data_IF_779896376271
#
_entry.id   IF_779896376271
#
_cell.length_a   1.000
_cell.length_b   1.000
_cell.length_c   1.000
_cell.angle_alpha   90.00
_cell.angle_beta   90.00
_cell.angle_gamma   90.00
#
_symmetry.space_group_name_H-M   'P 1'
#
loop_
_entity.id
_entity.type
_entity.pdbx_description
1 polymer ?
#
# COMPACT_ATOMS: atom_id res chain seq x y z
N UNK A 1 -15.04 4.87 8.86
CA UNK A 1 -14.05 3.76 7.70
C UNK A 1 -14.75 4.85 6.33
N UNK A 2 -13.43 4.27 5.41
CA UNK A 2 -14.33 4.94 4.17
C UNK A 2 -15.00 3.93 3.22
N UNK A 3 -15.62 3.89 2.21
CA UNK A 3 -16.36 3.13 1.27
C UNK A 3 -15.43 1.92 0.36
N UNK A 4 -14.03 2.70 0.31
CA UNK A 4 -12.88 1.94 -0.56
C UNK A 4 -12.47 0.81 0.30
N UNK A 5 -12.28 1.07 1.91
CA UNK A 5 -11.94 -0.17 2.49
C UNK A 5 -12.96 -1.15 2.90
N UNK A 6 -13.94 -0.54 2.88
CA UNK A 6 -15.33 -1.48 2.84
C UNK A 6 -15.46 -2.57 1.59
N UNK A 7 -15.25 -2.23 0.45
CA UNK A 7 -14.93 -2.91 -0.11
C UNK A 7 -13.57 -3.58 -0.70
N UNK A 8 -12.42 -3.05 0.41
CA UNK A 8 -11.67 -4.90 0.12
C UNK A 8 -11.68 -5.35 1.21
N UNK A 9 -12.53 -5.35 2.21
CA UNK A 9 -12.97 -6.09 3.57
C UNK A 9 -13.74 -7.04 2.91
N UNK A 10 -14.74 -6.59 2.17
CA UNK A 10 -15.88 -7.07 1.53
C UNK A 10 -15.83 -8.48 0.53
N UNK A 11 -14.52 -7.94 -0.12
CA UNK A 11 -14.19 -8.69 -1.01
C UNK A 11 -13.08 -9.94 -0.53
N UNK A 12 -12.21 -9.70 0.46
CA UNK A 12 -11.72 -11.03 1.14
C UNK A 12 -12.78 -11.43 2.12
N UNK A 13 -13.56 -10.70 2.71
CA UNK A 13 -15.15 -12.03 3.01
C UNK A 13 -15.54 -12.88 2.21
N UNK A 14 -15.75 -12.12 1.32
CA UNK A 14 -16.82 -12.92 0.32
C UNK A 14 -15.59 -14.32 -0.04
N UNK A 15 -14.60 -13.94 -0.89
CA UNK A 15 -13.50 -15.13 -0.28
C UNK A 15 -12.97 -16.51 -0.14
N UNK A 16 -13.15 -16.04 1.72
CA UNK A 16 -13.01 -17.06 2.58
C UNK A 16 -14.20 -17.24 2.81
N UNK A 17 -15.59 -16.90 2.71
CA UNK A 17 -16.86 -17.50 2.47
C UNK A 17 -17.04 -18.84 1.32
N UNK A 18 -16.51 -18.58 -0.12
CA UNK A 18 -16.85 -19.44 -1.01
C UNK A 18 -15.23 -20.66 -0.76
N UNK A 19 -14.39 -19.97 0.30
CA UNK A 19 -13.47 -21.13 0.10
C UNK A 19 -13.87 -22.30 1.11
N UNK A 20 -14.88 -21.33 2.87
CA UNK A 20 -15.30 -22.43 3.73
C UNK A 20 -16.30 -23.30 3.26
N UNK A 21 -16.88 -23.01 1.73
CA UNK A 21 -18.52 -23.64 1.39
C UNK A 21 -17.70 -24.89 0.69
N UNK A 22 -17.02 -24.64 -0.05
CA UNK A 22 -16.38 -25.58 -0.67
C UNK A 22 -15.15 -26.54 -0.03
N UNK A 23 -14.94 -26.33 1.77
CA UNK A 23 -14.63 -27.60 2.81
C UNK A 23 -14.78 -26.58 3.74
N UNK A 24 -15.53 -27.41 4.42
CA UNK A 24 -16.23 -27.29 6.00
C UNK A 24 -15.56 -27.76 7.01
N UNK A 25 -14.03 -28.58 6.69
CA UNK A 25 -13.26 -28.44 7.43
C UNK A 25 -12.03 -27.93 7.84
N UNK A 26 -12.11 -26.42 7.31
CA UNK A 26 -10.88 -25.40 7.58
C UNK A 26 -11.01 -24.74 8.85
N UNK A 27 -10.33 -24.59 9.69
CA UNK A 27 -10.60 -24.11 10.87
C UNK A 27 -10.11 -22.56 10.71
N UNK A 28 -11.16 -21.66 11.10
CA UNK A 28 -11.07 -20.02 11.34
C UNK A 28 -9.98 -19.83 12.38
N UNK A 29 -8.90 -19.00 12.28
CA UNK A 29 -8.06 -18.64 13.18
C UNK A 29 -8.39 -17.62 13.97
N UNK A 30 -7.50 -16.76 14.72
CA UNK A 30 -7.65 -15.65 15.20
C UNK A 30 -8.85 -14.87 15.57
N UNK A 31 -9.11 -13.56 15.04
CA UNK A 31 -10.43 -13.01 14.87
C UNK A 31 -10.84 -13.32 13.68
N UNK A 32 -10.67 -13.79 12.73
CA UNK A 32 -11.33 -14.24 11.77
C UNK A 32 -12.49 -14.17 11.15
N UNK A 33 -13.09 -15.50 12.59
CA UNK A 33 -14.46 -15.77 12.34
C UNK A 33 -15.55 -14.70 12.94
N UNK A 34 -15.00 -13.53 13.99
CA UNK A 34 -15.52 -12.43 14.08
C UNK A 34 -15.19 -11.20 12.48
N UNK A 35 -14.09 -10.97 12.10
CA UNK A 35 -14.25 -10.41 11.19
C UNK A 35 -14.94 -10.71 9.49
N UNK A 36 -15.32 -12.09 9.41
CA UNK A 36 -16.15 -12.78 8.65
C UNK A 36 -17.53 -12.66 8.76
N UNK A 37 -18.06 -12.31 10.04
CA UNK A 37 -19.47 -11.59 10.16
C UNK A 37 -19.75 -10.58 10.00
N UNK A 38 -18.72 -9.47 10.25
CA UNK A 38 -18.59 -8.56 10.16
C UNK A 38 -18.67 -7.80 8.74
N UNK A 39 -17.73 -8.47 8.01
CA UNK A 39 -17.35 -8.26 6.72
C UNK A 39 -18.15 -8.72 5.98
N UNK A 40 -18.75 -9.73 6.14
CA UNK A 40 -19.95 -9.98 5.27
C UNK A 40 -21.37 -9.32 4.88
N UNK A 41 -21.70 -8.56 6.27
CA UNK A 41 -22.18 -7.60 6.18
C UNK A 41 -22.31 -6.53 5.13
N UNK A 42 -20.97 -5.80 4.87
CA UNK A 42 -20.16 -5.16 3.93
C UNK A 42 -20.82 -5.57 2.36
N UNK A 43 -20.34 -6.92 2.62
CA UNK A 43 -20.83 -7.33 1.13
C UNK A 43 -22.32 -7.41 1.02
N UNK A 44 -23.19 -7.85 1.77
CA UNK A 44 -24.27 -7.61 1.92
C UNK A 44 -24.83 -6.66 1.45
N UNK A 45 -24.05 -5.60 1.98
CA UNK A 45 -24.79 -3.93 1.57
C UNK A 45 -24.22 -3.40 0.16
N UNK A 46 -23.59 -4.25 -0.43
CA UNK A 46 -22.86 -3.89 -2.03
C UNK A 46 -24.25 -3.67 -2.77
N UNK A 47 -23.95 -2.91 -4.02
CA UNK A 47 -25.02 -3.28 -5.31
C UNK A 47 -24.95 -4.43 -5.84
N UNK A 48 -26.05 -5.20 -6.70
CA UNK A 48 -26.14 -6.57 -6.74
C UNK A 48 -24.91 -6.95 -7.57
N UNK A 49 -24.76 -6.18 -8.85
CA UNK A 49 -23.29 -5.89 -9.50
C UNK A 49 -22.42 -6.33 -9.28
N UNK A 50 -22.38 -5.95 -8.18
CA UNK A 50 -20.90 -5.49 -7.76
C UNK A 50 -20.84 -7.03 -6.32
N UNK A 51 -21.82 -7.39 -5.61
CA UNK A 51 -22.05 -8.69 -4.98
C UNK A 51 -22.01 -9.70 -6.19
N UNK A 52 -22.43 -9.80 -7.26
CA UNK A 52 -22.31 -11.15 -8.25
C UNK A 52 -20.23 -10.71 -8.74
N UNK A 53 -19.89 -9.99 -8.89
CA UNK A 53 -18.92 -10.03 -9.46
C UNK A 53 -17.08 -10.25 -8.94
N UNK A 54 -17.95 -10.06 -6.83
CA UNK A 54 -16.56 -10.39 -6.17
C UNK A 54 -17.05 -12.17 -6.04
N UNK A 55 -18.03 -12.73 -6.21
CA UNK A 55 -18.70 -13.76 -5.80
C UNK A 55 -17.84 -14.62 -7.07
N UNK A 56 -18.22 -14.15 -8.30
CA UNK A 56 -17.79 -15.09 -10.01
C UNK A 56 -15.54 -14.56 -9.47
N UNK A 57 -15.19 -13.60 -8.73
CA UNK A 57 -14.03 -13.83 -8.90
C UNK A 57 -13.73 -14.61 -7.60
N UNK A 58 -14.32 -14.91 -6.91
CA UNK A 58 -14.42 -15.19 -5.37
C UNK A 58 -14.14 -16.94 -5.75
N UNK A 59 -15.15 -17.46 -6.88
CA UNK A 59 -15.28 -18.86 -7.39
C UNK A 59 -13.92 -19.07 -8.08
N UNK A 60 -13.91 -18.09 -8.91
CA UNK A 60 -12.84 -18.68 -10.39
C UNK A 60 -11.31 -18.25 -9.48
N UNK A 61 -11.22 -17.38 -8.52
CA UNK A 61 -10.00 -17.85 -7.57
C UNK A 61 -9.53 -18.84 -6.54
N UNK A 62 -10.58 -19.23 -6.28
CA UNK A 62 -10.58 -20.52 -4.77
C UNK A 62 -10.45 -21.97 -6.02
N UNK A 63 -10.82 -21.70 -7.45
CA UNK A 63 -9.92 -22.86 -8.61
C UNK A 63 -8.19 -22.88 -8.27
N UNK A 64 -7.86 -21.87 -8.03
CA UNK A 64 -6.57 -21.62 -8.07
C UNK A 64 -5.85 -22.28 -6.74
N UNK A 65 -6.53 -22.71 -5.87
CA UNK A 65 -6.35 -23.15 -4.71
C UNK A 65 -6.61 -24.29 -4.26
N UNK A 66 -5.54 -25.25 -3.77
CA UNK A 66 -5.92 -26.44 -3.05
C UNK A 66 -6.67 -26.82 -2.11
N UNK A 67 -8.10 -26.33 -2.50
CA UNK A 67 -9.05 -25.82 -0.76
C UNK A 67 -9.64 -27.19 0.05
N UNK A 68 -9.31 -28.63 -1.02
CA UNK A 68 -9.51 -29.72 0.10
C UNK A 68 -8.02 -29.98 0.87
N UNK A 69 -7.04 -29.24 0.67
CA UNK A 69 -6.12 -29.55 1.04
C UNK A 69 -5.62 -28.54 2.51
N UNK A 70 -6.37 -27.31 2.82
CA UNK A 70 -6.07 -25.92 3.72
C UNK A 70 -7.06 -27.08 4.40
N UNK A 71 -5.62 -26.93 6.01
CA UNK A 71 -6.06 -26.81 7.38
C UNK A 71 -6.54 -25.44 7.68
N UNK A 72 -6.39 -24.77 7.69
CA UNK A 72 -6.42 -23.60 8.98
C UNK A 72 -6.54 -22.32 7.89
N UNK A 73 -7.70 -20.53 7.66
CA UNK A 73 -7.27 -19.60 7.42
C UNK A 73 -7.16 -18.94 8.48
N UNK A 74 -6.47 -17.62 8.45
CA UNK A 74 -6.21 -16.40 9.42
C UNK A 74 -6.36 -15.40 7.93
N UNK A 75 -7.50 -14.15 8.64
CA UNK A 75 -7.62 -12.97 8.03
C UNK A 75 -6.73 -12.10 8.61
N UNK A 76 -5.67 -11.45 8.42
CA UNK A 76 -4.29 -10.54 9.37
C UNK A 76 -5.27 -9.23 9.25
N UNK A 77 -4.98 -8.48 10.27
CA UNK A 77 -5.35 -7.45 10.82
C UNK A 77 -4.35 -6.41 10.25
N UNK A 78 -4.86 -5.54 10.28
CA UNK A 78 -4.03 -3.83 9.68
C UNK A 78 -2.47 -3.75 10.47
N UNK A 79 -2.42 -4.41 11.80
CA UNK A 79 -1.24 -3.92 12.39
C UNK A 79 -0.64 -5.11 12.06
N UNK A 80 -0.16 -6.12 11.23
CA UNK A 80 0.57 -7.08 10.41
C UNK A 80 1.32 -6.19 9.69
N UNK A 81 0.51 -5.28 9.17
CA UNK A 81 0.78 -4.49 8.07
C UNK A 81 2.10 -3.48 8.24
N UNK A 82 1.80 -3.01 9.49
CA UNK A 82 3.00 -2.27 10.35
C UNK A 82 4.56 -2.79 10.35
N UNK A 83 4.00 -4.35 11.03
CA UNK A 83 5.52 -5.27 10.88
C UNK A 83 6.01 -5.41 9.66
N UNK A 84 5.23 -5.16 8.37
CA UNK A 84 5.95 -5.34 6.75
C UNK A 84 4.83 -6.57 6.20
N UNK A 85 4.25 -6.81 6.68
CA UNK A 85 4.05 -8.52 6.66
C UNK A 85 1.95 -7.66 5.60
N UNK A 86 2.46 -7.62 4.70
CA UNK A 86 1.31 -7.55 3.36
C UNK A 86 -0.15 -8.39 3.20
N UNK A 87 0.10 -9.67 3.86
CA UNK A 87 -0.34 -10.66 3.90
C UNK A 87 -1.92 -9.91 4.51
N UNK A 88 -3.41 -10.14 3.20
CA UNK A 88 -4.93 -9.72 4.22
C UNK A 88 -5.20 -11.21 4.53
N UNK A 89 -4.89 -12.43 4.12
CA UNK A 89 -5.26 -13.75 4.16
C UNK A 89 -4.24 -14.82 3.99
N UNK A 90 -4.00 -15.42 5.00
CA UNK A 90 -2.72 -16.58 5.08
C UNK A 90 -3.92 -18.02 5.34
N UNK A 91 -3.66 -18.74 4.08
CA UNK A 91 -3.90 -20.13 4.32
C UNK A 91 -2.69 -20.96 4.52
N UNK A 92 -2.88 -22.10 5.31
CA UNK A 92 -2.23 -22.74 5.98
C UNK A 92 -2.83 -24.21 5.58
N UNK A 93 -1.79 -24.85 4.61
CA UNK A 93 -2.39 -26.46 4.02
C UNK A 93 -1.58 -27.35 5.30
N UNK A 94 -2.72 -28.49 4.84
CA UNK A 94 -2.35 -29.66 5.77
C UNK A 94 -0.83 -29.88 5.59
N UNK A 95 0.00 -30.45 5.12
CA UNK A 95 1.14 -30.32 4.69
C UNK A 95 2.41 -29.47 5.25
N UNK A 96 1.47 -28.06 6.04
CA UNK A 96 2.21 -27.29 7.03
C UNK A 96 2.76 -26.03 5.59
N UNK A 97 2.32 -26.15 4.42
CA UNK A 97 2.85 -25.18 3.62
C UNK A 97 1.94 -23.99 4.19
N UNK A 98 2.47 -22.54 3.54
CA UNK A 98 1.98 -21.26 3.68
C UNK A 98 2.03 -20.79 2.74
N UNK A 99 0.27 -20.48 2.26
CA UNK A 99 0.01 -19.39 1.21
C UNK A 99 -0.58 -18.12 1.40
N UNK A 100 0.57 -16.78 1.35
CA UNK A 100 -0.07 -15.47 1.90
C UNK A 100 -0.86 -14.87 0.67
N UNK A 101 -2.04 -14.27 0.49
CA UNK A 101 -2.88 -13.29 -0.41
C UNK A 101 -2.55 -12.02 0.55
N UNK A 102 -2.27 -11.07 -0.74
CA UNK A 102 -2.82 -9.59 -0.77
C UNK A 102 -3.95 -9.56 -1.42
N UNK A 103 -4.68 -9.08 -1.29
CA UNK A 103 -6.10 -8.85 -1.83
C UNK A 103 -6.32 -7.60 -2.09
N UNK A 104 -6.90 -7.27 -3.75
CA UNK A 104 -6.31 -5.63 -3.91
C UNK A 104 -8.01 -5.47 -4.77
N UNK A 105 -8.76 -4.89 -4.55
CA UNK A 105 -10.06 -4.70 -5.45
C UNK A 105 -9.34 -3.22 -6.62
N UNK A 106 -8.95 -3.51 -7.42
CA UNK A 106 -8.83 -2.54 -8.86
C UNK A 106 -7.40 -1.28 -8.02
N UNK A 107 -6.58 -1.70 -7.51
CA UNK A 107 -5.02 -1.18 -7.70
C UNK A 107 -3.42 -1.90 -7.54
N UNK A 108 -2.59 -1.42 -7.81
CA UNK A 108 -1.52 -2.09 -7.71
C UNK A 108 -0.68 -1.58 -6.72
N UNK A 109 -1.34 -0.52 -5.89
CA UNK A 109 -0.26 0.16 -5.07
C UNK A 109 0.38 -0.53 -3.95
N UNK A 110 1.70 -0.53 -3.76
CA UNK A 110 2.14 -0.92 -2.32
C UNK A 110 2.43 -0.28 -1.00
N UNK A 111 3.14 -0.39 -0.02
CA UNK A 111 2.69 0.09 1.07
C UNK A 111 2.76 1.76 0.74
N UNK A 112 2.09 2.32 1.57
CA UNK A 112 2.23 3.92 1.66
C UNK A 112 3.21 4.36 2.76
N UNK A 113 4.28 5.43 1.89
CA UNK A 113 5.34 5.64 3.04
C UNK A 113 4.99 7.03 3.49
N UNK A 114 5.32 7.31 4.58
CA UNK A 114 4.99 8.74 5.40
C UNK A 114 6.45 9.07 5.25
N UNK A 115 6.22 10.29 4.70
CA UNK A 115 8.05 11.05 4.49
C UNK A 115 8.59 11.34 6.10
N UNK A 116 7.53 11.73 6.72
CA UNK A 116 8.36 11.90 8.43
C UNK A 116 8.70 10.42 8.82
N UNK A 117 8.45 9.34 8.26
CA UNK A 117 9.12 8.42 9.02
C UNK A 117 9.99 7.30 8.16
N UNK A 118 10.92 8.54 7.40
CA UNK A 118 11.82 7.48 6.28
C UNK A 118 12.93 6.73 7.27
N UNK A 119 13.78 7.72 8.14
CA UNK A 119 14.94 7.07 8.81
C UNK A 119 14.81 6.12 9.27
N UNK A 120 14.27 6.42 10.63
CA UNK A 120 14.06 5.02 11.51
C UNK A 120 13.33 4.28 11.07
N UNK A 121 12.13 4.14 10.64
CA UNK A 121 11.21 3.35 10.28
C UNK A 121 11.49 2.31 8.64
N UNK A 122 11.61 3.38 8.31
CA UNK A 122 11.66 2.88 6.80
C UNK A 122 13.08 2.32 6.18
N UNK A 123 13.83 2.99 6.09
CA UNK A 123 15.30 2.19 6.24
C UNK A 123 16.33 2.21 7.43
N UNK A 124 15.66 1.75 8.35
CA UNK A 124 15.94 1.33 9.82
C UNK A 124 17.41 1.67 10.01
N UNK A 125 17.51 2.96 10.04
CA UNK A 125 18.98 4.06 10.36
C UNK A 125 18.81 4.26 12.06
N UNK A 126 19.38 3.95 12.73
CA UNK A 126 19.53 3.89 14.08
C UNK A 126 19.96 4.87 14.58
N UNK A 127 19.64 6.25 14.19
CA UNK A 127 20.90 7.63 14.46
C UNK A 127 19.99 8.31 14.75
N UNK A 128 19.51 8.85 16.05
CA UNK A 128 18.89 10.10 16.50
C UNK A 128 18.89 11.13 15.83
N UNK A 129 20.41 11.62 15.64
CA UNK A 129 20.94 13.03 14.94
C UNK A 129 20.96 13.34 13.71
N UNK A 130 20.49 12.02 12.77
CA UNK A 130 20.40 11.96 11.54
C UNK A 130 18.80 12.29 11.18
N UNK A 131 17.93 11.74 12.49
CA UNK A 131 16.05 11.48 12.28
C UNK A 131 16.13 12.87 12.77
N UNK A 132 16.50 13.65 13.93
CA UNK A 132 16.40 14.68 14.00
C UNK A 132 16.71 15.50 13.00
N UNK A 133 17.64 15.12 12.08
CA UNK A 133 18.12 16.92 10.92
C UNK A 133 17.07 16.83 10.07
N UNK A 134 16.54 15.50 9.69
CA UNK A 134 15.92 14.83 8.55
C UNK A 134 14.30 15.69 8.60
N UNK A 135 13.83 15.41 10.04
CA UNK A 135 12.79 15.96 10.66
C UNK A 135 13.05 17.71 10.53
N UNK A 136 13.53 18.04 11.04
CA UNK A 136 14.04 19.66 10.89
C UNK A 136 14.21 20.52 9.39
N UNK A 137 14.80 19.44 8.83
CA UNK A 137 14.84 19.92 6.96
C UNK A 137 12.80 20.05 6.42
N UNK A 138 12.60 18.56 7.08
CA UNK A 138 10.89 18.43 6.36
C UNK A 138 10.04 19.57 7.49
N UNK A 139 10.37 19.55 8.40
CA UNK A 139 9.22 20.92 8.97
C UNK A 139 9.42 21.83 8.63
N UNK A 140 10.88 22.29 7.93
CA UNK A 140 11.21 23.75 7.25
C UNK A 140 10.43 24.08 6.20
N UNK A 141 10.56 22.50 5.20
CA UNK A 141 9.53 22.42 3.96
C UNK A 141 7.85 22.75 4.56
N UNK A 142 7.83 22.14 5.06
CA UNK A 142 6.08 22.11 5.70
C UNK A 142 5.42 23.73 5.97
N UNK A 143 6.59 23.89 7.30
CA UNK A 143 6.83 25.52 7.12
C UNK A 143 7.05 27.09 5.81
N UNK A 144 7.38 26.56 5.12
CA UNK A 144 7.55 27.30 3.96
C UNK A 144 6.15 27.52 3.46
N UNK A 145 5.43 26.15 2.83
CA UNK A 145 4.36 25.92 2.36
C UNK A 145 3.26 26.48 3.07
N UNK A 146 3.08 26.55 4.44
CA UNK A 146 1.61 26.67 5.28
C UNK A 146 2.44 28.81 5.57
N UNK A 147 3.10 29.36 5.32
CA UNK A 147 3.12 30.33 5.52
C UNK A 147 2.96 31.34 4.42
N UNK A 148 2.40 30.38 3.21
CA UNK A 148 1.34 31.22 2.02
C UNK A 148 0.34 30.58 2.10
N UNK A 149 -0.31 29.83 3.01
CA UNK A 149 -1.83 29.79 3.59
C UNK A 149 -2.33 30.99 3.82
N UNK A 150 -3.31 31.21 3.47
CA UNK A 150 -4.35 32.14 3.34
C UNK A 150 -5.69 31.89 4.36
N UNK A 151 -6.10 33.05 5.44
CA UNK A 151 -7.38 32.75 6.05
C UNK A 151 -8.75 32.01 5.18
N UNK A 152 -7.99 32.71 3.69
CA UNK A 152 -9.47 32.18 2.64
C UNK A 152 -9.50 30.63 2.04
N UNK A 153 -8.54 30.13 2.69
CA UNK A 153 -8.16 28.13 2.10
C UNK A 153 -9.06 27.75 3.05
N UNK A 154 -9.73 28.27 3.86
CA UNK A 154 -10.62 27.37 4.72
C UNK A 154 -12.06 26.80 4.29
N UNK A 155 -12.71 25.94 5.03
CA UNK A 155 -13.98 25.87 4.58
C UNK A 155 -15.08 26.60 5.51
N UNK A 156 -16.14 26.05 5.57
CA UNK A 156 -17.42 26.92 6.49
C UNK A 156 -17.09 26.76 7.77
N UNK A 157 -16.68 25.28 8.28
CA UNK A 157 -15.97 24.81 9.66
C UNK A 157 -14.81 25.83 9.96
N UNK A 158 -14.06 26.25 9.09
CA UNK A 158 -12.90 26.85 9.52
C UNK A 158 -11.23 25.83 9.28
N UNK A 159 -11.78 24.85 8.52
CA UNK A 159 -11.08 23.95 8.69
C UNK A 159 -10.06 24.15 7.51
N UNK A 160 -8.52 24.29 7.16
CA UNK A 160 -8.36 24.52 6.31
C UNK A 160 -8.06 23.42 5.24
N UNK A 161 -8.06 23.43 3.60
CA UNK A 161 -7.78 22.25 2.94
C UNK A 161 -7.16 22.66 2.10
N UNK A 162 -6.25 21.58 1.20
CA UNK A 162 -5.50 21.82 0.68
C UNK A 162 -5.89 21.54 -1.07
N UNK A 163 -7.19 21.06 -1.16
CA UNK A 163 -7.96 21.74 -2.78
C UNK A 163 -8.29 22.96 -2.65
N UNK A 164 -8.73 24.13 -1.79
CA UNK A 164 -8.44 25.30 -1.78
C UNK A 164 -7.20 26.21 -1.88
N UNK A 165 -6.47 26.02 -0.88
CA UNK A 165 -4.74 26.10 -1.15
C UNK A 165 -4.65 25.85 -2.77
N UNK A 166 -4.63 24.64 -3.32
CA UNK A 166 -4.34 24.30 -4.90
C UNK A 166 -5.33 24.80 -5.72
N UNK A 167 -6.53 25.28 -5.73
CA UNK A 167 -7.25 26.00 -6.50
C UNK A 167 -7.03 27.43 -6.68
N UNK A 168 -6.41 28.33 -5.75
CA UNK A 168 -6.12 29.18 -5.55
C UNK A 168 -4.95 29.88 -5.62
N UNK A 169 -3.67 28.89 -5.90
CA UNK A 169 -2.33 28.85 -6.20
C UNK A 169 -1.67 27.40 -6.26
N UNK A 170 -1.96 26.75 -7.53
CA UNK A 170 -1.62 25.48 -7.81
C UNK A 170 -0.15 25.26 -7.68
N UNK A 171 0.74 26.11 -7.87
CA UNK A 171 2.13 26.04 -7.64
C UNK A 171 2.77 25.29 -6.19
N UNK A 172 2.01 26.58 -5.51
CA UNK A 172 2.13 25.85 -3.60
C UNK A 172 2.31 24.50 -3.37
N UNK A 173 1.50 23.92 -4.02
CA UNK A 173 1.23 21.69 -3.76
C UNK A 173 2.39 21.25 -4.44
N UNK A 174 2.68 21.95 -5.96
CA UNK A 174 3.55 21.75 -6.61
C UNK A 174 5.37 21.49 -5.99
N UNK A 175 5.32 22.63 -5.84
CA UNK A 175 6.54 23.21 -5.00
C UNK A 175 6.84 22.23 -3.47
N UNK A 176 5.79 22.25 -2.89
CA UNK A 176 5.56 21.48 -1.47
C UNK A 176 5.97 19.58 -1.90
N UNK A 177 5.24 19.47 -3.27
CA UNK A 177 6.04 17.93 -3.36
C UNK A 177 7.64 17.63 -3.99
N UNK A 178 7.49 18.53 -5.00
CA UNK A 178 9.01 18.81 -5.34
C UNK A 178 10.30 18.92 -4.14
N UNK A 179 9.53 19.92 -3.29
CA UNK A 179 11.21 19.75 -2.09
C UNK A 179 10.69 18.40 -1.33
N UNK A 180 9.32 17.92 -1.08
CA UNK A 180 9.31 16.96 -0.23
C UNK A 180 10.53 15.50 -0.51
N UNK A 181 10.06 15.30 -2.20
CA UNK A 181 10.77 14.45 -2.72
C UNK A 181 12.07 14.75 -3.39
N UNK A 182 12.58 16.05 -3.33
CA UNK A 182 13.98 16.08 -3.40
C UNK A 182 14.76 15.90 -2.05
N UNK A 183 14.12 16.60 -0.98
CA UNK A 183 14.73 15.80 0.83
C UNK A 183 14.52 14.48 0.66
N UNK A 184 13.53 13.26 0.41
CA UNK A 184 13.71 11.69 0.36
C UNK A 184 14.56 11.07 -0.88
N UNK A 185 15.07 11.88 -1.60
CA UNK A 185 15.70 11.02 -2.74
C UNK A 185 17.15 11.94 -1.77
N UNK A 186 17.61 12.79 -1.56
CA UNK A 186 18.72 13.71 -0.92
C UNK A 186 19.37 12.22 0.13
N UNK A 187 18.57 12.15 0.74
CA UNK A 187 18.34 11.00 2.35
C UNK A 187 18.58 9.33 1.61
N UNK A 188 18.07 9.05 0.76
CA UNK A 188 18.18 8.12 0.09
C UNK A 188 19.56 7.72 -0.58
N UNK A 189 20.06 8.80 -1.43
CA UNK A 189 21.28 8.47 -2.09
C UNK A 189 22.51 8.84 -1.04
N UNK A 190 22.18 9.73 -0.18
CA UNK A 190 23.64 10.11 0.81
C UNK A 190 23.94 10.03 2.01
N UNK A 191 23.07 8.59 1.97
CA UNK A 191 22.83 8.21 4.14
C UNK A 191 22.53 6.90 4.24
N UNK A 192 22.13 5.94 3.14
CA UNK A 192 21.79 4.79 2.99
C UNK A 192 22.52 4.19 2.67
N UNK A 193 22.90 3.45 3.59
CA UNK A 193 24.27 1.87 3.11
C UNK A 193 23.10 1.19 2.08
N UNK A 194 24.18 -0.31 1.67
CA UNK A 194 23.49 -1.72 1.61
C UNK A 194 22.79 -2.12 2.49
N UNK A 195 22.68 -1.94 3.60
CA UNK A 195 21.41 -2.82 5.02
C UNK A 195 20.27 -1.81 4.97
N UNK A 196 20.32 -0.20 5.09
CA UNK A 196 19.05 0.59 4.44
C UNK A 196 18.16 -0.10 3.91
N UNK A 197 19.13 0.80 2.77
CA UNK A 197 18.28 -0.34 1.03
C UNK A 197 17.59 -1.22 0.84
N UNK A 198 18.15 -2.00 1.41
CA UNK A 198 17.52 -3.99 1.74
C UNK A 198 16.60 -3.67 2.76
N UNK A 199 16.39 -2.95 3.15
CA UNK A 199 15.12 -2.61 4.58
C UNK A 199 14.17 -2.22 3.62
N UNK A 200 14.62 -0.37 3.17
CA UNK A 200 13.63 0.40 2.62
C UNK A 200 13.11 -0.59 1.27
N UNK A 201 13.72 -1.47 0.66
CA UNK A 201 12.84 -2.27 -0.75
C UNK A 201 12.24 -3.16 -0.15
N UNK A 202 12.37 -4.02 0.97
CA UNK A 202 11.28 -4.85 1.92
C UNK A 202 10.27 -4.15 2.60
N UNK A 203 10.24 -2.80 3.02
CA UNK A 203 9.35 -2.19 3.53
C UNK A 203 8.54 -2.25 2.30
N UNK A 204 8.92 -1.61 1.02
CA UNK A 204 8.04 -1.10 0.03
C UNK A 204 7.17 -2.55 -0.55
N UNK A 205 7.92 -3.38 -0.75
CA UNK A 205 7.65 -4.52 -1.51
C UNK A 205 6.57 -5.92 -0.56
N UNK A 206 7.29 -5.99 0.27
CA UNK A 206 6.91 -7.03 1.44
C UNK A 206 8.07 -7.55 2.05
N UNK A 207 8.04 -8.05 3.10
CA UNK A 207 8.97 -8.73 3.84
C UNK A 207 8.46 -10.10 4.51
N UNK A 208 7.65 -10.46 3.52
CA UNK A 208 7.56 -12.06 3.55
C UNK A 208 6.83 -12.49 2.37
N UNK A 209 6.82 -13.65 2.02
CA UNK A 209 6.79 -14.60 0.42
C UNK A 209 5.16 -14.10 0.37
N UNK A 210 4.75 -13.73 -0.81
CA UNK A 210 3.19 -13.32 -0.73
C UNK A 210 2.90 -13.54 -2.63
N UNK A 211 1.70 -13.69 -2.82
CA UNK A 211 0.97 -13.40 -3.79
C UNK A 211 0.05 -12.02 -3.89
N UNK A 212 -0.22 -10.97 -4.56
CA UNK A 212 -0.76 -10.20 -4.67
C UNK A 212 -1.78 -10.63 -5.67
N UNK A 213 -3.04 -10.57 -5.32
CA UNK A 213 -3.93 -11.02 -6.13
C UNK A 213 -4.85 -9.78 -6.61
N UNK A 214 -5.44 -8.94 -7.54
CA UNK A 214 -5.97 -7.66 -7.66
C UNK A 214 -7.43 -8.89 -8.79
N UNK A 215 -8.23 -8.05 -8.35
CA UNK A 215 -9.51 -8.19 -9.49
C UNK A 215 -9.42 -6.77 -10.31
N UNK A 216 -9.70 -6.57 -11.25
CA UNK A 216 -9.89 -5.73 -12.30
C UNK A 216 -11.41 -5.80 -12.77
N UNK A 217 -12.39 -5.00 -12.20
CA UNK A 217 -13.63 -4.97 -12.52
C UNK A 217 -14.15 -4.89 -13.57
N UNK A 218 -13.37 -4.11 -14.58
CA UNK A 218 -13.49 -3.34 -16.10
C UNK A 218 -13.05 -4.11 -17.06
N UNK A 219 -12.26 -5.28 -16.87
CA UNK A 219 -12.04 -6.36 -17.67
C UNK A 219 -12.44 -7.50 -17.65
N UNK A 220 -12.80 -7.62 -15.78
CA UNK A 220 -13.22 -9.10 -15.81
C UNK A 220 -12.59 -10.02 -15.56
N UNK A 221 -10.90 -9.29 -15.07
CA UNK A 221 -9.66 -9.97 -14.59
C UNK A 221 -9.17 -10.29 -13.48
N UNK A 222 -8.66 -11.43 -12.93
CA UNK A 222 -7.79 -11.73 -12.16
C UNK A 222 -6.39 -11.48 -12.60
N UNK A 223 -5.57 -10.72 -11.52
CA UNK A 223 -4.00 -10.52 -12.03
C UNK A 223 -3.37 -11.34 -10.62
N UNK A 224 -2.59 -12.66 -11.17
CA UNK A 224 -1.81 -13.25 -9.93
C UNK A 224 -0.53 -12.58 -10.19
N UNK A 225 0.37 -11.72 -8.83
CA UNK A 225 1.71 -11.55 -9.18
C UNK A 225 2.84 -12.09 -7.87
N UNK A 226 3.21 -12.55 -8.17
CA UNK A 226 4.01 -13.83 -7.53
C UNK A 226 5.19 -13.02 -6.77
N UNK A 227 5.05 -12.39 -5.50
CA UNK A 227 6.20 -12.26 -4.72
C UNK A 227 6.54 -13.12 -3.89
N UNK A 228 6.87 -14.03 -3.99
CA UNK A 228 7.63 -15.16 -3.53
C UNK A 228 8.91 -15.26 -4.05
N UNK A 229 9.87 -15.50 -3.07
CA UNK A 229 11.21 -15.28 -3.38
C UNK A 229 12.04 -14.12 -4.22
N UNK A 230 11.19 -13.54 -4.35
CA UNK A 230 12.47 -12.03 -4.71
C UNK A 230 13.18 -11.85 -4.05
N UNK A 231 14.69 -11.51 -5.04
CA UNK A 231 15.86 -11.15 -4.65
C UNK A 231 15.51 -9.67 -3.79
N UNK A 232 16.62 -9.80 -2.48
CA UNK A 232 16.88 -8.24 -2.16
C UNK A 232 17.36 -7.39 -3.08
N UNK A 233 17.45 -6.04 -2.86
CA UNK A 233 17.88 -5.18 -3.29
C UNK A 233 19.00 -4.67 -2.69
N UNK A 234 20.08 -4.09 -2.62
CA UNK A 234 21.29 -4.29 -1.50
C UNK A 234 21.83 -2.39 -2.41
N UNK A 235 21.54 -1.88 -3.52
CA UNK A 235 21.97 -0.67 -3.83
C UNK A 235 20.56 0.10 -5.07
N UNK A 236 20.62 1.43 -4.93
CA UNK A 236 20.12 2.16 -5.86
C UNK A 236 20.99 2.72 -6.85
N UNK A 237 20.53 2.16 -8.15
CA UNK A 237 21.24 2.12 -9.28
C UNK A 237 20.96 3.47 -10.08
N UNK A 238 19.61 3.97 -9.73
CA UNK A 238 19.03 5.31 -10.41
C UNK A 238 17.83 5.99 -9.16
N UNK A 239 17.91 7.54 -8.57
CA UNK A 239 16.97 7.77 -8.01
C UNK A 239 16.85 9.58 -8.76
N UNK A 240 15.80 9.94 -9.15
CA UNK A 240 15.13 10.55 -9.72
C UNK A 240 13.82 11.31 -9.89
N UNK A 241 13.38 12.27 -9.93
CA UNK A 241 12.09 12.89 -9.83
C UNK A 241 11.76 13.00 -11.22
N UNK A 242 10.94 12.27 -11.69
CA UNK A 242 10.29 12.59 -13.12
C UNK A 242 9.95 13.73 -13.53
N UNK A 243 10.13 14.69 -14.76
CA UNK A 243 9.91 15.77 -15.02
C UNK A 243 8.91 15.90 -15.47
N UNK A 244 7.77 14.94 -15.94
CA UNK A 244 6.37 14.96 -16.37
C UNK A 244 5.63 14.72 -15.74
N UNK A 245 5.72 13.95 -14.42
CA UNK A 245 4.91 13.44 -13.64
C UNK A 245 4.48 13.96 -12.23
N UNK A 246 6.35 14.43 -11.61
CA UNK A 246 6.59 14.69 -10.78
C UNK A 246 7.09 13.59 -9.50
N UNK A 247 7.05 12.60 -9.94
CA UNK A 247 6.91 11.22 -9.24
C UNK A 247 8.43 11.47 -8.50
N UNK A 248 8.79 10.24 -7.80
CA UNK A 248 10.04 9.73 -6.73
C UNK A 248 10.59 8.59 -7.56
N UNK A 249 10.93 8.22 -8.65
CA UNK A 249 11.54 6.91 -9.41
C UNK A 249 12.83 6.92 -8.75
N UNK A 250 12.55 5.53 -8.57
CA UNK A 250 13.38 4.48 -7.56
C UNK A 250 14.11 3.05 -8.11
N UNK A 251 15.60 3.26 -8.90
CA UNK A 251 15.64 1.70 -9.67
C UNK A 251 16.84 1.14 -8.63
N UNK A 252 16.56 -0.39 -8.56
CA UNK A 252 17.27 -0.92 -7.34
C UNK A 252 18.08 -1.79 -8.72
N UNK A 253 18.92 -2.68 -7.33
CA UNK A 253 19.72 -3.35 -8.39
C UNK A 253 19.31 -4.42 -8.77
N UNK A 254 18.39 -4.92 -8.40
CA UNK A 254 17.20 -6.06 -8.71
C UNK A 254 16.24 -6.29 -9.56
N UNK A 255 16.46 -5.01 -10.60
CA UNK A 255 15.26 -4.84 -11.24
C UNK A 255 14.27 -4.21 -11.12
N UNK A 256 14.05 -4.21 -9.61
CA UNK A 256 12.63 -3.13 -9.31
C UNK A 256 12.66 -2.01 -9.39
N UNK A 257 11.46 -1.15 -10.25
CA UNK A 257 11.41 -0.13 -10.43
C UNK A 257 10.64 0.55 -9.92
N UNK A 258 10.42 1.68 -8.95
CA UNK A 258 8.89 2.48 -8.02
C UNK A 258 8.87 3.55 -8.77
N UNK A 259 7.66 3.63 -8.71
CA UNK A 259 7.18 4.84 -8.95
C UNK A 259 5.98 5.55 -8.16
N UNK A 260 7.07 6.59 -7.30
CA UNK A 260 6.03 7.45 -5.83
C UNK A 260 5.44 8.34 -6.07
N UNK A 261 4.28 8.80 -6.19
CA UNK A 261 3.62 9.63 -5.94
C UNK A 261 3.43 10.65 -5.16
N UNK A 262 3.82 11.46 -4.13
CA UNK A 262 3.57 12.25 -3.20
C UNK A 262 2.10 13.33 -3.51
N UNK A 263 1.33 12.70 -2.99
CA UNK A 263 0.36 13.65 -2.09
C UNK A 263 -0.22 13.39 -0.60
N UNK A 264 -1.19 14.02 -0.66
CA UNK A 264 -2.02 14.60 0.58
C UNK A 264 -2.89 13.00 1.02
N UNK A 265 -2.70 12.40 2.26
CA UNK A 265 -3.32 11.53 3.12
C UNK A 265 -4.49 12.07 3.94
N UNK A 266 -5.02 12.95 3.91
CA UNK A 266 -6.22 14.03 4.54
C UNK A 266 -6.50 15.19 2.98
N UNK A 267 -7.86 15.69 3.31
CA UNK A 267 -8.45 16.49 2.60
C UNK A 267 -7.71 17.98 3.37
N UNK A 268 -8.02 18.03 4.58
CA UNK A 268 -7.67 18.93 6.10
C UNK A 268 -6.44 18.70 6.52
N UNK A 269 -5.85 20.18 6.86
CA UNK A 269 -4.36 20.11 7.44
C UNK A 269 -5.04 21.19 8.70
N UNK A 270 -3.82 20.81 9.34
CA UNK A 270 -3.47 22.36 10.74
C UNK A 270 -2.41 23.47 10.17
N UNK A 271 -2.18 24.27 10.68
CA UNK A 271 -0.83 25.32 10.76
C UNK A 271 0.19 24.96 11.41
N UNK A 272 -0.57 24.45 12.64
CA UNK A 272 0.24 24.27 14.25
C UNK A 272 1.22 22.47 14.17
N UNK A 273 0.55 21.40 13.20
CA UNK A 273 0.77 20.52 13.10
C UNK A 273 1.35 20.02 12.23
N UNK A 274 2.09 19.09 12.26
CA UNK A 274 2.70 18.14 10.59
C UNK A 274 1.41 18.00 9.35
N UNK A 275 2.06 18.24 8.46
CA UNK A 275 1.49 18.08 6.89
C UNK A 275 1.11 16.70 6.61
N UNK A 276 -0.04 16.09 7.12
CA UNK A 276 -0.66 14.35 6.86
C UNK A 276 -0.27 14.34 4.94
N UNK A 277 0.87 13.97 4.82
CA UNK A 277 1.58 13.77 3.42
C UNK A 277 1.83 12.06 2.80
N UNK A 278 1.99 11.03 2.16
CA UNK A 278 1.94 9.75 1.97
C UNK A 278 2.20 9.78 0.42
N UNK A 279 3.32 8.80 0.23
CA UNK A 279 3.75 8.07 -1.26
C UNK A 279 2.62 6.99 -1.26
N UNK A 280 1.96 7.13 -3.04
CA UNK A 280 0.91 6.13 -3.29
C UNK A 280 2.42 5.24 -3.98
N UNK A 281 3.01 4.17 -3.53
CA UNK A 281 4.74 3.88 -4.23
C UNK A 281 3.16 3.07 -5.65
N UNK A 282 4.25 2.54 -6.45
CA UNK A 282 3.98 1.49 -7.57
C UNK A 282 4.68 0.64 -7.75
N UNK A 283 5.09 -0.55 -7.92
CA UNK A 283 6.17 -1.08 -8.85
C UNK A 283 6.05 -1.21 -10.59
N UNK A 284 6.99 -0.64 -10.94
CA UNK A 284 6.72 -0.93 -12.98
C UNK A 284 6.73 -2.55 -12.84
N UNK A 285 5.21 -3.05 -13.07
CA UNK A 285 5.39 -4.10 -13.61
C UNK A 285 5.96 -5.29 -15.14
N UNK A 286 6.04 -4.36 -15.87
CA UNK A 286 6.54 -4.54 -16.80
C UNK A 286 8.22 -4.70 -16.80
N UNK A 287 8.73 -4.15 -15.81
CA UNK A 287 10.30 -4.58 -15.80
C UNK A 287 10.60 -5.35 -14.45
N UNK A 288 9.48 -5.39 -13.61
CA UNK A 288 10.30 -6.22 -11.92
C UNK A 288 10.16 -7.86 -12.85
N UNK A 289 10.97 -8.26 -11.93
CA UNK A 289 11.13 -9.62 -12.15
C UNK A 289 10.11 -10.23 -11.43
N UNK A 290 8.99 -10.36 -11.47
CA UNK A 290 7.81 -10.65 -10.70
C UNK A 290 6.84 -11.78 -11.54
N UNK A 291 6.77 -13.16 -11.63
CA UNK A 291 5.62 -14.04 -12.19
C UNK A 291 4.19 -13.13 -12.29
N UNK A 292 3.91 -13.46 -13.63
CA UNK A 292 2.45 -12.57 -13.50
C UNK A 292 1.18 -13.57 -14.31
N UNK A 293 0.08 -14.25 -13.71
CA UNK A 293 -0.65 -14.70 -14.19
C UNK A 293 -1.72 -13.69 -14.33
N UNK A 294 -2.60 -13.75 -15.30
CA UNK A 294 -3.70 -13.21 -15.67
C UNK A 294 -4.92 -14.73 -15.86
N UNK A 295 -6.75 -14.27 -15.01
CA UNK A 295 -7.63 -15.13 -15.40
C UNK A 295 -8.55 -14.51 -15.65
N UNK A 296 -9.24 -14.71 -16.97
CA UNK A 296 -10.52 -14.44 -17.16
C UNK A 296 -11.61 -14.93 -16.76
N UNK A 297 -12.59 -14.42 -16.31
CA UNK A 297 -14.31 -14.74 -15.88
C UNK A 297 -15.41 -13.90 -15.45
#
# INVERSE_FOLDING_TARGET
MTRSNNNGRALEARLVDIICQQNSQIVLLGTTQQDQVRDLAYFGALPVYQQQLFSEFSEKYSDELCVQNIATIERLKDSAAVAGDVTDIRIIYTDGTIRNISLKHNHDACKHQRPGALISNQLGINNPVLDTQYRNELTAIERNFKSFVLPTDRNENGDYLFNLVKARAPYLITNLYEDVCNLVLKYLTNYADAHAIQRYFRFLVGNTNFEKVMLDPSSRTIWIKDFSNIQDAHRIDEAYIDPESGYLIVKFDNNFILNMRLHTASSRFNLNSSLSLKFDSSVDMNNAPVPVKIIQF
#
